data_IF_630000625856
#
_entry.id   IF_630000625856
#
_cell.length_a   1.000
_cell.length_b   1.000
_cell.length_c   1.000
_cell.angle_alpha   90.00
_cell.angle_beta   90.00
_cell.angle_gamma   90.00
#
_symmetry.space_group_name_H-M   'P 1'
#
loop_
_entity.id
_entity.type
_entity.pdbx_description
1 polymer ?
#
# COMPACT_ATOMS: atom_id res chain seq x y z
N UNK A 1 -2.32 -3.62 -32.29
CA UNK A 1 -2.33 -4.95 -31.19
C UNK A 1 -1.86 -4.12 -30.16
N UNK A 2 -2.72 -3.95 -29.13
CA UNK A 2 -2.43 -3.31 -27.37
C UNK A 2 -0.88 -3.87 -26.99
N UNK A 3 -0.43 -3.44 -26.48
CA UNK A 3 1.15 -3.42 -25.89
C UNK A 3 0.33 -3.74 -24.09
N UNK A 4 -0.37 -4.93 -24.23
CA UNK A 4 -1.62 -5.47 -22.96
C UNK A 4 -0.29 -5.82 -21.63
N UNK A 5 1.05 -6.56 -22.28
CA UNK A 5 1.09 -6.82 -21.36
C UNK A 5 2.32 -6.01 -20.28
N UNK A 6 3.16 -5.03 -20.99
CA UNK A 6 3.32 -3.96 -19.88
C UNK A 6 2.82 -3.00 -19.84
N UNK A 7 1.48 -3.08 -20.37
CA UNK A 7 0.30 -1.98 -19.56
C UNK A 7 -0.31 -2.48 -18.25
N UNK A 8 0.18 -3.71 -17.91
CA UNK A 8 -0.93 -4.15 -16.64
C UNK A 8 0.69 -4.13 -15.57
N UNK A 9 2.10 -4.39 -16.25
CA UNK A 9 2.83 -4.68 -15.19
C UNK A 9 2.95 -3.26 -14.61
N UNK A 10 2.75 -1.80 -15.30
CA UNK A 10 2.82 -0.69 -15.07
C UNK A 10 1.38 -0.31 -14.33
N UNK A 11 0.02 -0.77 -14.99
CA UNK A 11 -1.31 -0.54 -13.83
C UNK A 11 -0.22 -0.99 -12.36
N UNK A 12 0.47 -2.77 -12.18
CA UNK A 12 0.69 -3.13 -10.96
C UNK A 12 1.11 -2.57 -10.06
N UNK A 13 2.39 -1.83 -10.88
CA UNK A 13 3.20 -1.28 -9.80
C UNK A 13 2.82 0.05 -9.73
N UNK A 14 2.17 0.97 -10.08
CA UNK A 14 1.15 2.12 -9.71
C UNK A 14 0.37 1.81 -8.90
N UNK A 15 -0.38 1.16 -8.86
CA UNK A 15 -1.09 0.18 -7.62
C UNK A 15 -0.46 0.05 -6.26
N UNK A 16 0.66 -0.45 -6.46
CA UNK A 16 1.57 -0.97 -5.45
C UNK A 16 2.22 0.10 -4.58
N UNK A 17 2.63 0.80 -5.72
CA UNK A 17 3.72 1.79 -5.28
C UNK A 17 2.30 3.15 -4.62
N UNK A 18 1.22 3.59 -5.52
CA UNK A 18 0.18 4.42 -4.72
C UNK A 18 -0.58 3.73 -3.71
N UNK A 19 -0.62 2.76 -3.31
CA UNK A 19 -1.19 1.81 -1.99
C UNK A 19 -0.06 2.40 -0.93
N UNK A 20 1.04 2.07 -0.68
CA UNK A 20 2.41 1.87 -0.22
C UNK A 20 2.76 3.79 0.17
N UNK A 21 2.38 4.59 -0.50
CA UNK A 21 2.71 5.87 -0.80
C UNK A 21 1.32 6.55 0.02
N UNK A 22 -0.03 6.12 -0.24
CA UNK A 22 -0.81 6.32 0.80
C UNK A 22 -0.61 6.01 2.13
N UNK A 23 -0.11 4.65 2.29
CA UNK A 23 0.24 4.33 3.62
C UNK A 23 1.51 4.95 4.62
N UNK A 24 2.26 5.98 3.32
CA UNK A 24 3.52 6.12 3.85
C UNK A 24 2.99 8.19 4.06
N UNK A 25 1.86 8.48 3.50
CA UNK A 25 1.42 9.75 3.66
C UNK A 25 0.96 9.79 5.23
N UNK A 26 1.62 11.10 6.26
CA UNK A 26 1.03 11.44 7.53
C UNK A 26 -0.44 11.52 7.39
N UNK A 27 -1.60 10.83 8.00
CA UNK A 27 -2.85 11.52 8.42
C UNK A 27 -3.00 12.63 9.41
N UNK A 28 -3.13 14.09 8.94
CA UNK A 28 -3.57 15.00 9.55
C UNK A 28 -4.79 14.92 9.72
N UNK A 29 -5.26 15.82 11.30
CA UNK A 29 -6.29 15.74 11.42
C UNK A 29 -6.68 17.09 11.66
N UNK A 30 -8.03 17.66 11.17
CA UNK A 30 -8.43 19.17 12.18
C UNK A 30 -8.36 19.18 13.33
N UNK A 31 -7.72 18.87 14.10
CA UNK A 31 -7.74 18.97 15.51
C UNK A 31 -6.11 19.48 15.78
N UNK A 32 -6.39 20.90 16.79
CA UNK A 32 -5.03 21.61 17.00
C UNK A 32 -4.95 21.38 18.22
N UNK A 33 -3.34 21.64 18.60
CA UNK A 33 -2.64 21.43 20.10
C UNK A 33 -3.04 22.32 20.79
N UNK A 34 -2.41 22.59 21.93
CA UNK A 34 -2.72 23.84 22.84
C UNK A 34 -1.69 25.07 22.34
N UNK A 35 -0.98 24.26 21.40
CA UNK A 35 -0.19 25.87 20.65
C UNK A 35 -0.57 26.18 19.40
N UNK A 36 -1.32 25.61 19.37
CA UNK A 36 -1.89 25.83 17.71
C UNK A 36 -1.55 25.25 16.12
N UNK A 37 -0.94 24.21 16.54
CA UNK A 37 -0.58 23.35 15.73
C UNK A 37 -1.34 21.99 15.54
N UNK A 38 -1.52 21.45 14.44
CA UNK A 38 -2.26 20.61 14.08
C UNK A 38 -1.45 19.05 14.67
N UNK A 39 -2.23 18.47 14.90
CA UNK A 39 -1.79 16.78 15.56
C UNK A 39 -1.41 16.00 14.48
N UNK A 40 -0.35 15.44 14.55
CA UNK A 40 -0.01 14.54 13.75
C UNK A 40 -0.45 13.12 13.96
N UNK A 41 -1.35 12.58 13.60
CA UNK A 41 -1.71 10.92 14.29
C UNK A 41 -1.06 9.79 13.94
N UNK A 42 0.00 10.15 12.86
CA UNK A 42 0.65 9.18 12.49
C UNK A 42 0.53 8.86 10.89
N UNK A 43 1.20 7.48 10.97
CA UNK A 43 0.90 7.37 9.49
C UNK A 43 0.24 5.84 9.15
N UNK A 44 0.05 5.70 7.90
CA UNK A 44 -0.88 4.20 7.56
C UNK A 44 0.05 3.02 7.98
N UNK A 45 1.28 2.89 8.30
CA UNK A 45 1.88 1.41 8.71
C UNK A 45 1.92 2.39 10.34
N UNK A 46 2.41 2.98 11.12
CA UNK A 46 2.32 3.30 12.11
C UNK A 46 1.51 4.13 12.61
N UNK A 47 0.46 4.08 13.85
CA UNK A 47 -0.01 4.87 14.92
C UNK A 47 0.77 5.44 15.77
N UNK A 48 1.15 6.84 16.02
CA UNK A 48 2.53 7.06 16.48
C UNK A 48 0.68 8.17 17.81
N UNK A 49 0.10 7.31 18.48
CA UNK A 49 -0.95 8.03 19.42
C UNK A 49 -0.11 9.01 20.68
N UNK A 50 1.34 9.13 21.05
CA UNK A 50 2.14 9.28 21.77
C UNK A 50 1.64 10.91 21.86
N UNK A 51 1.67 11.48 21.03
CA UNK A 51 1.33 12.61 20.59
C UNK A 51 0.04 12.75 20.79
N UNK A 52 -1.18 12.75 20.26
CA UNK A 52 -1.96 12.56 21.11
C UNK A 52 -2.87 12.19 22.48
N UNK A 53 -1.91 11.26 23.13
CA UNK A 53 -2.47 11.31 24.21
C UNK A 53 -1.35 12.45 25.62
N UNK A 54 -0.56 13.18 24.50
CA UNK A 54 0.17 14.17 25.25
C UNK A 54 -0.64 15.73 25.31
N UNK A 55 -1.15 15.55 24.17
CA UNK A 55 -2.59 17.06 24.32
C UNK A 55 -3.17 16.94 25.49
N UNK A 56 -2.92 17.88 26.47
CA UNK A 56 -3.99 18.33 27.55
C UNK A 56 -5.23 18.27 27.29
N UNK A 57 -5.94 18.03 27.73
CA UNK A 57 -7.80 18.68 27.85
C UNK A 57 -8.66 17.54 27.62
N UNK A 58 -10.14 17.53 28.12
CA UNK A 58 -11.06 16.86 28.45
C UNK A 58 -11.36 16.13 27.24
N UNK A 59 -10.74 16.66 26.03
CA UNK A 59 -11.33 15.94 24.72
C UNK A 59 -10.25 15.05 24.38
N UNK A 60 -8.93 15.07 25.38
CA UNK A 60 -7.89 13.67 25.15
C UNK A 60 -8.17 12.27 24.15
N UNK A 61 -9.63 11.74 24.90
CA UNK A 61 -10.23 10.36 24.01
C UNK A 61 -10.87 10.59 23.17
N UNK A 62 -11.74 11.42 22.71
CA UNK A 62 -12.50 12.09 21.21
C UNK A 62 -11.35 12.35 20.20
N UNK A 63 -9.83 12.96 21.21
CA UNK A 63 -8.72 12.69 19.69
C UNK A 63 -8.17 11.80 19.50
N UNK A 64 -7.92 11.03 20.44
CA UNK A 64 -7.36 9.42 19.85
C UNK A 64 -8.21 8.51 19.16
N UNK A 65 -9.79 8.27 19.40
CA UNK A 65 -11.08 7.79 18.89
C UNK A 65 -11.32 8.34 17.48
N UNK A 66 -11.04 10.14 17.09
CA UNK A 66 -10.78 10.50 15.58
C UNK A 66 -9.59 10.43 14.84
N UNK A 67 -8.42 9.75 15.33
CA UNK A 67 -7.04 9.53 15.22
C UNK A 67 -7.02 8.17 14.86
N UNK A 68 -7.39 7.44 15.38
CA UNK A 68 -8.13 5.61 15.17
C UNK A 68 -9.19 5.89 13.38
N UNK A 69 -9.75 6.67 13.97
CA UNK A 69 -11.36 6.33 12.47
C UNK A 69 -10.56 6.45 11.31
N UNK A 70 -9.69 7.88 11.22
CA UNK A 70 -9.30 8.47 10.37
C UNK A 70 -7.83 7.82 9.36
N UNK A 71 -7.04 7.17 10.70
CA UNK A 71 -6.15 5.88 9.84
C UNK A 71 -6.64 4.51 9.27
N UNK A 72 -7.91 4.36 9.94
CA UNK A 72 -9.06 2.79 10.14
C UNK A 72 -9.40 3.44 8.05
N UNK A 73 -9.99 4.24 7.79
CA UNK A 73 -10.33 4.60 6.76
C UNK A 73 -9.39 5.04 5.52
N UNK A 74 -7.79 5.49 5.83
CA UNK A 74 -6.84 5.18 4.79
C UNK A 74 -6.36 3.58 4.45
N UNK A 75 -6.22 2.71 5.99
CA UNK A 75 -5.71 1.46 5.56
C UNK A 75 -6.84 0.34 4.93
N UNK A 76 -8.86 1.10 5.27
CA UNK A 76 -9.80 0.27 4.24
C UNK A 76 -9.24 0.46 2.65
N UNK A 77 -8.85 1.38 2.25
CA UNK A 77 -8.29 1.41 1.01
C UNK A 77 -7.33 0.97 0.51
N UNK A 78 -6.14 1.52 0.99
CA UNK A 78 -4.85 1.52 1.26
C UNK A 78 -4.47 0.02 0.73
N UNK A 79 -4.49 -0.34 2.14
CA UNK A 79 -3.86 -1.78 2.03
C UNK A 79 -4.67 -2.62 0.58
N UNK A 80 -5.90 -3.10 0.87
CA UNK A 80 -6.41 -3.71 -0.66
C UNK A 80 -5.55 -2.92 -1.49
N UNK A 81 -5.31 -1.65 -1.90
CA UNK A 81 -4.79 -1.30 -3.18
C UNK A 81 -3.25 -1.73 -3.57
N UNK A 82 -2.25 -1.79 -2.19
CA UNK A 82 -1.09 -2.44 -2.25
C UNK A 82 -1.08 -4.05 -2.22
N UNK A 83 -1.98 -4.53 -1.69
CA UNK A 83 -1.66 -6.13 -1.57
C UNK A 83 -2.40 -6.71 -3.29
N UNK A 84 -3.32 -5.79 -3.97
CA UNK A 84 -3.39 -5.97 -5.46
C UNK A 84 -2.72 -6.05 -6.62
N UNK A 85 -1.68 -4.77 -5.81
CA UNK A 85 -0.74 -4.61 -6.84
C UNK A 85 0.55 -5.59 -6.56
N UNK A 86 1.00 -5.83 -5.57
CA UNK A 86 1.66 -6.67 -5.23
C UNK A 86 1.40 -8.12 -6.06
N UNK A 87 0.03 -9.18 -5.24
CA UNK A 87 -0.43 -10.37 -6.08
C UNK A 87 -0.42 -10.27 -7.72
N UNK A 88 -0.89 -9.25 -8.36
CA UNK A 88 -0.59 -9.00 -9.71
C UNK A 88 1.13 -9.22 -9.84
N UNK A 89 1.94 -8.42 -9.33
CA UNK A 89 3.10 -8.86 -9.60
C UNK A 89 4.03 -9.76 -9.31
N UNK A 90 3.46 -10.26 -8.66
CA UNK A 90 3.96 -11.93 -8.31
C UNK A 90 2.98 -12.98 -9.08
N UNK A 91 2.43 -12.85 -9.50
CA UNK A 91 1.71 -14.07 -10.23
C UNK A 91 2.35 -13.54 -11.85
N UNK A 92 2.24 -12.49 -12.62
CA UNK A 92 3.08 -12.11 -13.36
C UNK A 92 4.60 -12.66 -13.51
N UNK A 93 5.18 -12.53 -12.39
CA UNK A 93 6.61 -13.03 -12.13
C UNK A 93 6.69 -14.29 -12.74
N UNK A 94 5.87 -15.31 -11.43
CA UNK A 94 5.49 -16.31 -11.36
C UNK A 94 5.73 -16.85 -12.92
N UNK A 95 4.37 -16.40 -13.74
CA UNK A 95 4.25 -16.36 -14.80
C UNK A 95 5.09 -17.21 -15.80
N UNK A 96 6.17 -15.73 -16.04
CA UNK A 96 7.42 -15.61 -16.83
C UNK A 96 8.29 -16.96 -15.89
N UNK A 97 8.60 -17.00 -14.76
CA UNK A 97 9.00 -17.83 -14.42
C UNK A 97 8.91 -19.51 -15.00
N UNK A 98 7.77 -19.98 -15.25
CA UNK A 98 6.83 -20.82 -15.48
C UNK A 98 6.95 -21.24 -16.91
N UNK A 99 6.84 -19.93 -17.77
CA UNK A 99 7.22 -20.50 -19.04
C UNK A 99 8.91 -20.67 -19.55
N UNK A 100 9.82 -19.96 -19.06
CA UNK A 100 11.48 -20.34 -18.92
C UNK A 100 11.53 -21.54 -18.59
N UNK A 101 10.62 -22.38 -17.90
CA UNK A 101 10.96 -23.42 -17.22
C UNK A 101 9.97 -24.60 -18.43
N UNK A 102 9.57 -24.40 -19.03
CA UNK A 102 8.75 -24.96 -20.27
C UNK A 102 9.76 -24.73 -21.80
N UNK A 103 10.96 -23.91 -21.89
CA UNK A 103 11.65 -23.75 -22.79
C UNK A 103 12.53 -24.70 -23.15
N UNK A 104 13.07 -25.48 -21.79
CA UNK A 104 14.15 -26.69 -22.08
C UNK A 104 13.80 -27.74 -22.80
N UNK A 105 12.67 -28.32 -22.02
CA UNK A 105 11.87 -29.42 -22.48
C UNK A 105 11.43 -29.35 -23.43
N UNK A 106 11.36 -28.24 -24.40
CA UNK A 106 10.52 -28.32 -25.99
C UNK A 106 11.81 -27.82 -27.05
N UNK A 107 12.89 -27.38 -26.54
CA UNK A 107 13.97 -27.83 -27.54
C UNK A 107 14.70 -29.40 -27.15
N UNK A 108 14.93 -29.81 -26.43
CA UNK A 108 15.31 -31.49 -26.13
C UNK A 108 14.00 -32.15 -27.31
N UNK A 109 12.74 -31.87 -26.73
CA UNK A 109 12.00 -32.58 -27.86
C UNK A 109 12.23 -32.49 -29.27
N UNK A 110 12.57 -31.49 -29.70
CA UNK A 110 12.82 -30.76 -30.95
C UNK A 110 14.32 -30.84 -31.70
N UNK A 111 15.71 -31.54 -31.14
CA UNK A 111 16.54 -32.21 -31.92
C UNK A 111 16.24 -33.18 -32.73
N UNK A 112 15.95 -32.90 -34.45
CA UNK A 112 15.91 -34.24 -35.03
C UNK A 112 17.29 -34.65 -35.22
N UNK A 113 17.54 -36.40 -34.92
CA UNK A 113 18.50 -37.34 -34.93
C UNK A 113 19.02 -37.53 -36.48
#
# INVERSE_FOLDING_TARGET
MANRGPLIVFAAVVLLAGGLFALYLPVFIDAYDQFGWQIKCGNGFTAELSQASSAAGPARTNYVDRCDNALMVRRLWAIPTAVLGGLALTWQAAAVLAQDHRRPSRSALQSPS
#
